data_IF_191806887611
#
_entry.id   IF_191806887611
#
_cell.length_a   1.000
_cell.length_b   1.000
_cell.length_c   1.000
_cell.angle_alpha   90.00
_cell.angle_beta   90.00
_cell.angle_gamma   90.00
#
_symmetry.space_group_name_H-M   'P 1'
#
loop_
_entity.id
_entity.type
_entity.pdbx_description
1 polymer ?
#
# COMPACT_ATOMS: atom_id res chain seq x y z
N UNK A 1 48.11 12.22 -32.46
CA UNK A 1 48.04 12.24 -33.66
C UNK A 1 46.61 12.30 -33.56
N UNK A 2 45.86 13.42 -33.36
CA UNK A 2 45.28 14.57 -34.73
C UNK A 2 44.56 13.28 -35.41
N UNK A 3 42.99 13.63 -35.74
CA UNK A 3 42.47 15.14 -35.63
C UNK A 3 40.71 14.69 -35.74
N UNK A 4 39.77 15.39 -34.69
CA UNK A 4 38.87 16.46 -34.89
C UNK A 4 38.03 16.69 -35.57
N UNK A 5 37.07 16.79 -35.79
CA UNK A 5 35.84 17.64 -36.11
C UNK A 5 34.33 16.97 -35.81
N UNK A 6 33.61 17.50 -34.93
CA UNK A 6 33.00 19.02 -34.83
C UNK A 6 31.81 19.35 -35.84
N UNK A 7 30.74 19.09 -35.74
CA UNK A 7 29.96 19.87 -35.99
C UNK A 7 28.04 19.06 -36.84
N UNK A 8 27.33 19.11 -36.28
CA UNK A 8 26.30 19.97 -36.82
C UNK A 8 24.86 20.23 -35.80
N UNK A 9 24.28 20.80 -35.17
CA UNK A 9 22.93 21.06 -34.39
C UNK A 9 22.04 21.16 -35.79
N UNK A 10 20.69 20.42 -35.21
CA UNK A 10 19.82 20.75 -35.89
C UNK A 10 18.46 20.33 -35.43
N UNK A 11 18.07 21.61 -34.41
CA UNK A 11 16.77 22.14 -33.93
C UNK A 11 15.99 21.79 -34.74
N UNK A 12 14.63 20.88 -34.20
CA UNK A 12 12.80 20.57 -34.85
C UNK A 12 12.30 21.34 -33.83
N UNK A 13 12.23 22.60 -34.57
CA UNK A 13 10.68 22.97 -34.27
C UNK A 13 9.67 23.73 -34.86
N UNK A 14 8.43 22.96 -34.17
CA UNK A 14 7.22 23.25 -35.30
C UNK A 14 6.33 22.50 -34.39
N UNK A 15 4.88 23.22 -34.70
CA UNK A 15 4.44 24.78 -34.69
C UNK A 15 3.17 24.30 -34.02
N UNK A 16 2.56 25.10 -33.12
CA UNK A 16 1.39 25.52 -31.89
C UNK A 16 0.25 25.95 -33.34
N UNK A 17 -1.03 25.58 -33.86
CA UNK A 17 -2.31 26.42 -34.14
C UNK A 17 -2.80 26.97 -32.97
N UNK A 18 -3.14 28.34 -33.60
CA UNK A 18 -4.11 29.07 -32.46
C UNK A 18 -5.12 29.18 -32.64
N UNK A 19 -5.97 29.49 -31.60
CA UNK A 19 -7.74 29.71 -31.02
C UNK A 19 -8.42 30.00 -32.20
N UNK A 20 -9.81 29.04 -32.41
CA UNK A 20 -10.90 29.58 -33.13
C UNK A 20 -11.83 29.66 -31.54
N UNK A 21 -12.55 30.50 -31.14
CA UNK A 21 -13.77 29.57 -30.35
C UNK A 21 -14.82 30.13 -30.70
N UNK A 22 -15.96 29.05 -30.11
CA UNK A 22 -17.38 29.61 -29.71
C UNK A 22 -17.90 28.45 -28.58
N UNK A 23 -18.57 29.41 -27.92
CA UNK A 23 -18.98 28.05 -26.92
C UNK A 23 -20.41 27.53 -27.04
N UNK A 24 -20.67 26.29 -26.22
CA UNK A 24 -21.85 26.05 -25.24
C UNK A 24 -21.89 24.81 -24.62
N UNK A 25 -21.89 25.17 -23.41
CA UNK A 25 -23.03 23.83 -22.40
C UNK A 25 -22.59 22.37 -22.51
N UNK A 26 -22.12 21.65 -21.43
CA UNK A 26 -22.43 20.02 -21.32
C UNK A 26 -21.70 20.13 -20.14
N UNK A 27 -22.57 19.98 -19.48
CA UNK A 27 -21.85 19.19 -17.73
C UNK A 27 -21.82 17.89 -18.47
N UNK A 28 -20.32 17.63 -18.79
CA UNK A 28 -19.62 16.16 -18.64
C UNK A 28 -18.99 15.83 -17.31
N UNK A 29 -19.63 15.17 -16.44
CA UNK A 29 -19.23 14.29 -15.82
C UNK A 29 -18.40 13.41 -16.15
N UNK A 30 -17.05 13.96 -16.44
CA UNK A 30 -16.01 12.62 -16.97
C UNK A 30 -15.60 11.77 -15.94
N UNK A 31 -16.35 10.76 -15.26
CA UNK A 31 -15.79 9.55 -15.12
C UNK A 31 -14.86 8.88 -16.37
N UNK A 32 -13.59 9.16 -16.35
CA UNK A 32 -12.92 8.54 -17.30
C UNK A 32 -12.76 6.92 -17.48
N UNK A 33 -13.58 6.56 -18.19
CA UNK A 33 -14.08 5.51 -18.15
C UNK A 33 -12.91 4.81 -19.27
N UNK A 34 -11.66 4.31 -18.84
CA UNK A 34 -10.52 4.05 -19.81
C UNK A 34 -11.19 3.24 -21.24
N UNK A 35 -11.92 3.08 -22.13
CA UNK A 35 -12.12 2.62 -22.91
C UNK A 35 -11.82 1.66 -23.13
N UNK A 36 -12.22 0.31 -23.42
CA UNK A 36 -11.79 -0.83 -23.90
C UNK A 36 -11.57 -1.82 -22.32
N UNK A 37 -11.93 -1.55 -21.31
CA UNK A 37 -11.84 -2.26 -19.75
C UNK A 37 -12.90 -3.23 -19.61
N UNK A 38 -13.05 -4.36 -20.29
CA UNK A 38 -13.96 -5.08 -20.58
C UNK A 38 -13.95 -7.18 -20.81
N UNK A 39 -12.47 -7.07 -20.22
CA UNK A 39 -11.97 -8.48 -19.96
C UNK A 39 -11.88 -9.04 -18.25
N UNK A 40 -12.78 -10.28 -18.56
CA UNK A 40 -12.64 -11.19 -17.39
C UNK A 40 -11.55 -12.39 -17.71
N UNK A 41 -10.59 -12.24 -16.28
CA UNK A 41 -9.34 -13.31 -16.46
C UNK A 41 -9.95 -14.39 -15.64
N UNK A 42 -9.53 -15.60 -16.05
CA UNK A 42 -10.58 -16.93 -15.32
C UNK A 42 -9.47 -17.28 -13.89
N UNK A 43 -9.25 -17.74 -12.96
CA UNK A 43 -8.23 -17.81 -11.83
C UNK A 43 -7.46 -16.93 -11.38
N UNK A 44 -6.35 -17.43 -11.34
CA UNK A 44 -5.07 -16.45 -10.62
C UNK A 44 -4.39 -15.42 -11.99
N UNK A 45 -4.30 -14.61 -11.51
CA UNK A 45 -3.65 -13.35 -13.11
C UNK A 45 -1.68 -13.70 -12.21
N UNK A 46 -1.28 -14.00 -12.75
CA UNK A 46 0.40 -13.97 -12.42
C UNK A 46 1.02 -12.94 -13.15
N UNK A 47 1.45 -12.32 -12.54
CA UNK A 47 2.43 -10.57 -13.22
C UNK A 47 3.82 -10.84 -13.10
N UNK A 48 4.46 -11.76 -13.80
CA UNK A 48 6.01 -11.66 -13.76
C UNK A 48 6.90 -10.90 -14.31
N UNK A 49 7.92 -11.57 -14.09
CA UNK A 49 8.75 -10.55 -14.69
C UNK A 49 8.86 -10.28 -16.45
N UNK A 50 8.71 -11.67 -17.18
CA UNK A 50 8.64 -11.52 -18.63
C UNK A 50 7.22 -11.41 -19.28
N UNK A 51 6.47 -11.20 -17.65
CA UNK A 51 4.94 -11.17 -18.88
C UNK A 51 4.77 -9.88 -19.72
N UNK A 52 3.54 -9.85 -20.77
CA UNK A 52 3.28 -8.94 -21.66
C UNK A 52 2.64 -7.90 -21.02
N UNK A 53 2.65 -6.80 -20.35
CA UNK A 53 2.03 -5.91 -19.31
C UNK A 53 1.32 -5.16 -20.50
N UNK A 54 1.66 -4.72 -21.89
CA UNK A 54 0.36 -4.48 -22.36
C UNK A 54 -0.59 -5.44 -22.61
N UNK A 55 -0.67 -6.47 -22.26
CA UNK A 55 -1.82 -7.26 -22.77
C UNK A 55 -3.01 -7.32 -21.77
N UNK A 56 -2.43 -6.71 -20.44
CA UNK A 56 -2.95 -6.87 -19.17
C UNK A 56 -4.12 -5.30 -19.33
N UNK A 57 -3.99 -4.31 -20.27
CA UNK A 57 -4.68 -3.31 -19.68
C UNK A 57 -5.81 -3.16 -20.18
N UNK A 58 -6.41 -4.10 -20.70
CA UNK A 58 -8.15 -4.46 -20.70
C UNK A 58 -8.46 -5.43 -19.81
N UNK A 59 -8.19 -5.78 -18.71
CA UNK A 59 -8.39 -6.36 -17.48
C UNK A 59 -9.50 -6.08 -16.97
N UNK A 60 -10.69 -6.43 -16.56
CA UNK A 60 -11.44 -5.68 -15.51
C UNK A 60 -11.99 -6.45 -14.76
N UNK A 61 -12.28 -7.80 -14.70
CA UNK A 61 -12.21 -8.69 -13.34
C UNK A 61 -11.01 -9.55 -13.85
N UNK A 62 -10.33 -9.88 -12.84
CA UNK A 62 -10.48 -11.43 -11.99
C UNK A 62 -10.90 -12.12 -11.39
N UNK A 63 -10.93 -13.61 -11.24
CA UNK A 63 -11.94 -14.25 -10.83
C UNK A 63 -10.99 -15.26 -9.71
N UNK A 64 -9.79 -15.17 -9.67
CA UNK A 64 -8.73 -15.65 -8.83
C UNK A 64 -7.92 -13.78 -8.00
N UNK A 65 -6.84 -14.58 -7.66
CA UNK A 65 -6.22 -13.70 -7.03
C UNK A 65 -5.17 -13.31 -8.23
N UNK A 66 -4.66 -11.56 -7.76
CA UNK A 66 -3.44 -10.85 -8.87
C UNK A 66 -2.53 -11.51 -7.69
N UNK A 67 -1.42 -11.73 -8.45
CA UNK A 67 0.26 -11.78 -7.80
C UNK A 67 0.86 -11.16 -9.12
N UNK A 68 1.56 -10.08 -8.75
CA UNK A 68 2.67 -9.16 -9.06
C UNK A 68 3.77 -9.55 -8.70
N UNK A 69 4.78 -10.12 -8.92
CA UNK A 69 5.91 -10.19 -8.81
C UNK A 69 7.18 -10.62 -10.17
N UNK A 70 7.75 -8.71 -10.84
CA UNK A 70 7.97 -9.26 -11.13
C UNK A 70 9.82 -8.91 -11.12
N UNK A 71 9.87 -9.16 -9.75
CA UNK A 71 11.83 -9.37 -9.71
C UNK A 71 12.47 -8.08 -10.10
N UNK A 72 13.60 -8.41 -10.95
CA UNK A 72 14.73 -7.51 -11.80
C UNK A 72 13.36 -6.40 -12.75
N UNK A 73 12.30 -6.16 -12.76
CA UNK A 73 11.99 -5.35 -14.32
C UNK A 73 11.75 -4.03 -13.94
N UNK A 74 12.68 -3.16 -14.09
CA UNK A 74 12.60 -2.39 -14.44
C UNK A 74 10.92 -1.73 -14.47
N UNK A 75 9.69 -1.66 -13.36
CA UNK A 75 8.52 -1.11 -13.64
C UNK A 75 8.53 -0.55 -12.20
N UNK A 76 7.95 0.89 -12.16
CA UNK A 76 7.89 1.84 -11.67
C UNK A 76 6.59 2.14 -10.73
N UNK A 77 5.08 1.56 -11.66
CA UNK A 77 3.66 1.49 -11.26
C UNK A 77 3.46 0.60 -11.79
N UNK A 78 1.89 0.41 -11.63
CA UNK A 78 1.24 -0.61 -11.78
C UNK A 78 -0.04 -0.22 -12.73
N UNK A 79 0.30 0.88 -13.23
CA UNK A 79 -0.69 1.49 -14.19
C UNK A 79 -0.96 0.77 -15.84
N UNK A 80 -0.29 -0.82 -15.69
CA UNK A 80 -0.93 -1.69 -16.54
C UNK A 80 -2.47 -2.68 -15.92
N UNK A 81 -2.31 -2.04 -14.99
CA UNK A 81 -3.82 -2.88 -14.22
C UNK A 81 -4.59 -1.22 -14.19
N UNK A 82 -4.14 -0.32 -14.65
CA UNK A 82 -5.59 0.51 -14.59
C UNK A 82 -6.61 0.22 -14.88
N UNK A 83 -7.55 -0.79 -15.62
CA UNK A 83 -8.94 -0.79 -16.18
C UNK A 83 -9.54 -2.08 -14.60
N UNK A 84 -8.19 -2.39 -14.16
CA UNK A 84 -8.57 -3.37 -13.07
C UNK A 84 -9.99 -2.98 -11.79
N UNK A 85 -11.01 -3.78 -11.65
CA UNK A 85 -12.05 -3.07 -10.96
C UNK A 85 -12.21 -3.97 -9.69
N UNK A 86 -12.15 -5.57 -9.95
CA UNK A 86 -11.97 -6.42 -9.12
C UNK A 86 -11.16 -7.48 -9.18
N UNK A 87 -11.02 -8.11 -7.95
CA UNK A 87 -9.90 -9.36 -8.01
C UNK A 87 -10.51 -9.88 -6.67
N UNK A 88 -11.24 -10.91 -7.00
CA UNK A 88 -12.43 -11.76 -5.80
C UNK A 88 -11.48 -12.14 -4.99
N UNK A 89 -10.26 -12.66 -4.67
CA UNK A 89 -9.37 -12.87 -3.75
C UNK A 89 -8.21 -12.01 -3.48
N UNK A 90 -8.09 -11.19 -3.88
CA UNK A 90 -6.95 -10.05 -3.63
C UNK A 90 -5.92 -9.41 -4.30
N UNK A 91 -4.83 -8.80 -4.24
CA UNK A 91 -3.86 -8.55 -4.87
C UNK A 91 -2.64 -8.85 -3.51
N UNK A 92 -1.87 -9.64 -4.19
CA UNK A 92 -0.68 -9.26 -4.26
C UNK A 92 0.94 -9.08 -4.39
N UNK A 93 1.45 -8.38 -4.39
CA UNK A 93 2.60 -7.57 -4.81
C UNK A 93 3.49 -7.23 -3.63
N UNK A 94 4.62 -8.68 -4.70
CA UNK A 94 5.94 -9.33 -3.79
C UNK A 94 6.77 -9.06 -4.27
N UNK A 95 8.35 -8.88 -4.32
CA UNK A 95 9.87 -9.35 -4.70
C UNK A 95 9.84 -8.03 -5.77
N UNK A 96 8.66 -6.96 -6.16
CA UNK A 96 9.36 -6.55 -7.13
C UNK A 96 10.35 -4.95 -6.90
N UNK A 97 11.37 -5.08 -6.98
CA UNK A 97 12.96 -4.78 -6.94
C UNK A 97 12.78 -2.57 -7.19
N UNK A 98 12.14 -2.50 -8.37
CA UNK A 98 11.90 -1.50 -9.03
C UNK A 98 10.26 -0.96 -8.81
N UNK A 99 9.49 -1.50 -8.39
CA UNK A 99 8.34 -1.07 -8.22
C UNK A 99 8.70 0.43 -6.86
N UNK A 100 7.69 1.43 -7.40
CA UNK A 100 8.23 2.69 -6.57
C UNK A 100 6.43 3.05 -5.63
N UNK A 101 6.13 2.81 -6.72
CA UNK A 101 4.36 2.69 -6.40
C UNK A 101 3.41 2.18 -6.90
N UNK A 102 2.38 1.89 -5.68
CA UNK A 102 1.06 1.17 -6.82
C UNK A 102 0.31 1.08 -7.20
N UNK A 103 0.35 2.99 -7.08
CA UNK A 103 -0.31 3.46 -8.57
C UNK A 103 -0.62 3.11 -9.54
N UNK A 104 -1.99 2.83 -9.87
CA UNK A 104 -2.58 2.21 -10.94
C UNK A 104 -3.77 1.15 -11.23
N UNK A 105 -4.21 0.96 -9.63
CA UNK A 105 -4.85 0.27 -9.48
C UNK A 105 -6.36 0.94 -8.78
N UNK A 106 -6.71 2.46 -9.78
CA UNK A 106 -7.67 3.59 -9.09
C UNK A 106 -8.83 2.84 -9.03
N UNK A 107 -9.35 1.78 -10.02
CA UNK A 107 -10.26 1.66 -10.38
C UNK A 107 -11.18 0.65 -9.88
N UNK A 108 -9.87 -0.19 -8.73
CA UNK A 108 -10.65 -1.44 -7.94
C UNK A 108 -11.84 -0.74 -6.60
N UNK A 109 -12.72 -1.41 -6.85
CA UNK A 109 -13.99 -1.37 -6.16
C UNK A 109 -13.99 -2.33 -5.41
N UNK A 110 -13.91 -3.61 -5.10
CA UNK A 110 -14.03 -4.67 -4.10
C UNK A 110 -12.21 -5.08 -4.48
N UNK A 111 -11.85 -5.73 -2.67
CA UNK A 111 -10.43 -6.11 -2.55
C UNK A 111 -10.72 -6.81 -1.23
N UNK A 112 -10.49 -8.50 -1.57
CA UNK A 112 -11.14 -8.54 0.03
C UNK A 112 -9.41 -8.48 0.50
N UNK A 113 -8.16 -8.67 0.00
CA UNK A 113 -6.97 -8.87 0.63
C UNK A 113 -6.01 -8.38 -0.14
N UNK A 114 -4.98 -7.42 0.60
CA UNK A 114 -4.31 -6.44 0.18
C UNK A 114 -3.14 -7.41 0.87
N UNK A 115 -1.76 -7.72 0.33
CA UNK A 115 -0.44 -7.99 0.57
C UNK A 115 0.33 -7.00 0.23
N UNK A 116 1.09 -6.62 0.21
CA UNK A 116 2.41 -5.56 -0.19
C UNK A 116 3.67 -5.71 0.52
N UNK A 117 4.34 -6.21 0.03
CA UNK A 117 5.67 -7.22 0.67
C UNK A 117 7.27 -7.38 0.26
N UNK A 118 7.87 -7.30 0.49
CA UNK A 118 9.10 -7.29 -0.22
C UNK A 118 9.50 -6.33 -1.31
N UNK A 119 9.31 -5.24 -1.00
CA UNK A 119 9.50 -4.12 -2.30
C UNK A 119 9.95 -3.03 -2.21
N UNK A 120 11.77 -3.29 -1.75
CA UNK A 120 12.46 -2.66 -1.20
C UNK A 120 12.26 -1.21 -1.95
N UNK A 121 12.31 -0.82 -3.34
CA UNK A 121 12.24 0.71 -3.70
C UNK A 121 10.71 1.29 -3.67
N UNK A 122 10.08 0.75 -2.92
CA UNK A 122 8.44 1.02 -2.72
C UNK A 122 8.25 2.56 -1.56
N UNK A 123 8.13 3.62 -2.17
CA UNK A 123 8.19 4.05 -1.29
C UNK A 123 6.23 4.72 -1.08
N UNK A 124 5.57 4.73 -2.32
CA UNK A 124 3.90 4.94 -1.45
C UNK A 124 3.11 4.02 -1.92
N UNK A 125 2.04 3.69 -0.89
CA UNK A 125 1.12 2.76 -1.63
C UNK A 125 -0.03 4.20 -1.36
N UNK A 126 -0.63 3.63 -2.81
CA UNK A 126 -1.53 4.54 -3.34
C UNK A 126 -2.46 3.86 -3.93
N UNK A 127 -3.24 4.15 -5.00
CA UNK A 127 -4.21 3.83 -6.20
C UNK A 127 -5.59 2.99 -5.64
N UNK A 128 -5.89 3.15 -3.88
CA UNK A 128 -7.20 2.28 -3.93
C UNK A 128 -8.17 2.93 -3.40
N UNK A 129 -8.63 3.99 -3.68
CA UNK A 129 -9.30 5.23 -3.34
C UNK A 129 -10.75 4.99 -3.22
N UNK A 130 -11.42 4.33 -3.50
CA UNK A 130 -12.52 3.05 -3.95
C UNK A 130 -12.80 2.39 -3.06
N UNK A 131 -11.78 1.91 -2.32
CA UNK A 131 -11.96 0.58 -1.59
C UNK A 131 -12.22 0.67 0.23
N UNK A 132 -13.94 0.63 0.51
CA UNK A 132 -14.03 0.86 1.73
C UNK A 132 -13.70 -0.13 2.82
N UNK A 133 -13.72 -1.97 2.07
CA UNK A 133 -13.11 -2.84 3.42
C UNK A 133 -12.60 -3.80 2.71
N UNK A 134 -11.19 -4.24 3.43
CA UNK A 134 -10.74 -5.14 3.48
C UNK A 134 -10.68 -6.19 4.41
N UNK A 135 -10.61 -7.83 4.37
CA UNK A 135 -10.63 -8.15 5.05
C UNK A 135 -8.79 -8.58 5.80
N UNK A 136 -8.06 -8.77 5.01
CA UNK A 136 -6.45 -8.85 5.45
C UNK A 136 -5.57 -7.84 4.78
N UNK A 137 -5.03 -6.88 5.80
CA UNK A 137 -4.09 -5.79 4.99
C UNK A 137 -2.64 -6.44 5.37
N UNK A 138 -2.01 -6.48 4.77
CA UNK A 138 -0.46 -6.99 5.16
C UNK A 138 0.91 -6.35 4.45
N UNK A 139 1.31 -5.54 4.96
CA UNK A 139 2.36 -4.87 4.58
C UNK A 139 3.79 -4.78 5.64
N UNK A 140 4.61 -5.59 4.48
CA UNK A 140 5.90 -5.96 5.24
C UNK A 140 7.10 -6.06 4.61
N UNK A 141 8.60 -5.55 4.95
CA UNK A 141 9.83 -5.69 4.58
C UNK A 141 10.16 -4.84 3.32
N UNK A 142 9.08 -3.33 3.27
CA UNK A 142 9.24 -2.73 2.28
C UNK A 142 9.77 -1.38 2.98
N UNK A 143 11.29 -1.52 3.36
CA UNK A 143 12.33 -0.82 3.47
C UNK A 143 12.48 0.46 3.48
N UNK A 144 11.74 0.83 2.38
CA UNK A 144 11.87 2.21 1.64
C UNK A 144 10.51 3.25 2.01
N UNK A 145 9.56 2.35 2.22
CA UNK A 145 7.87 2.79 2.37
C UNK A 145 8.14 3.82 3.36
N UNK A 146 7.52 5.07 2.71
CA UNK A 146 7.56 6.60 3.33
C UNK A 146 6.01 7.23 3.99
N UNK A 147 4.74 6.62 2.78
CA UNK A 147 3.72 6.93 2.54
C UNK A 147 2.54 5.82 2.37
N UNK A 148 1.68 5.80 3.10
CA UNK A 148 0.13 4.88 2.63
C UNK A 148 -0.62 5.80 2.45
N UNK A 149 -1.64 5.85 1.38
CA UNK A 149 -2.77 6.07 0.94
C UNK A 149 -3.93 5.21 0.94
N UNK A 150 -4.62 5.20 2.19
CA UNK A 150 -5.83 4.26 2.14
C UNK A 150 -6.95 4.92 2.61
N UNK A 151 -7.07 6.00 2.18
CA UNK A 151 -7.86 7.20 3.42
C UNK A 151 -9.51 6.70 2.83
N UNK A 152 -9.98 6.17 1.85
CA UNK A 152 -11.14 5.69 1.93
C UNK A 152 -11.37 4.30 2.65
N UNK A 153 -10.45 3.51 3.46
CA UNK A 153 -10.43 2.33 4.22
C UNK A 153 -11.60 2.52 5.33
N UNK A 154 -12.08 2.21 5.83
CA UNK A 154 -13.15 2.35 6.82
C UNK A 154 -13.10 0.93 8.18
N UNK A 155 -12.68 -0.12 7.31
CA UNK A 155 -12.55 -0.87 7.74
C UNK A 155 -11.74 -2.43 7.54
N UNK A 156 -10.99 -2.84 8.67
CA UNK A 156 -9.75 -3.90 8.26
C UNK A 156 -10.18 -4.94 9.39
N UNK A 157 -10.58 -6.23 8.71
CA UNK A 157 -10.24 -7.18 9.53
C UNK A 157 -9.15 -7.94 10.36
N UNK A 158 -8.02 -8.41 9.34
CA UNK A 158 -6.61 -8.32 10.11
C UNK A 158 -5.60 -7.31 8.98
N UNK A 159 -5.35 -6.52 10.49
CA UNK A 159 -3.87 -5.94 9.90
C UNK A 159 -2.69 -5.96 10.73
N UNK A 160 -1.83 -6.42 9.30
CA UNK A 160 -0.41 -6.34 9.42
C UNK A 160 0.77 -5.41 8.80
N UNK A 161 0.87 -4.54 10.16
CA UNK A 161 2.02 -3.76 9.52
C UNK A 161 3.46 -4.13 10.52
N UNK A 162 4.19 -4.29 8.95
CA UNK A 162 5.72 -4.53 9.31
C UNK A 162 5.93 -6.05 9.67
N UNK A 163 7.43 -6.83 9.97
CA UNK A 163 7.50 -7.56 10.52
C UNK A 163 8.26 -8.14 11.73
N UNK A 164 8.58 -9.37 12.29
CA UNK A 164 9.24 -9.25 13.52
C UNK A 164 9.45 -10.94 13.12
N UNK A 165 10.86 -11.19 12.46
CA UNK A 165 11.32 -12.23 12.95
C UNK A 165 11.88 -12.62 14.52
N UNK A 166 11.26 -13.38 15.16
CA UNK A 166 11.61 -14.30 16.50
C UNK A 166 13.73 -14.76 16.58
N UNK A 167 14.51 -14.59 15.53
CA UNK A 167 15.56 -15.49 15.68
C UNK A 167 16.58 -13.89 15.45
N UNK A 168 15.89 -12.64 16.28
CA UNK A 168 16.42 -11.88 16.91
C UNK A 168 17.91 -10.98 16.07
N UNK A 169 17.77 -11.21 14.51
CA UNK A 169 18.63 -10.70 13.29
C UNK A 169 18.01 -10.00 12.42
N UNK A 170 16.72 -9.61 12.15
CA UNK A 170 16.33 -8.84 11.23
C UNK A 170 15.03 -8.96 11.81
N UNK A 171 14.59 -7.25 12.16
CA UNK A 171 13.60 -7.03 12.23
C UNK A 171 13.35 -6.05 10.50
N UNK A 172 12.17 -6.36 9.79
CA UNK A 172 11.98 -5.96 8.92
C UNK A 172 10.50 -5.57 8.57
N UNK A 173 10.52 -4.51 9.12
CA UNK A 173 9.38 -3.50 8.89
C UNK A 173 9.32 -2.07 8.19
N UNK A 174 8.95 -2.06 6.80
CA UNK A 174 8.61 -0.52 6.58
C UNK A 174 9.27 0.90 7.23
N UNK A 175 11.09 0.45 7.06
CA UNK A 175 12.07 1.03 8.01
C UNK A 175 11.78 2.37 7.76
N UNK A 176 11.37 3.30 6.86
CA UNK A 176 11.13 4.66 6.41
C UNK A 176 10.10 4.96 7.04
N UNK A 177 8.83 3.95 7.42
CA UNK A 177 8.14 4.43 7.60
C UNK A 177 7.82 5.10 8.76
N UNK A 178 7.19 6.72 8.83
CA UNK A 178 7.29 7.79 9.89
C UNK A 178 5.62 7.14 10.74
N UNK A 179 4.92 7.25 9.57
CA UNK A 179 3.80 7.68 9.87
C UNK A 179 2.34 6.74 8.92
N UNK A 180 1.32 6.56 10.16
CA UNK A 180 0.22 5.61 9.03
C UNK A 180 -0.76 6.51 8.82
N UNK A 181 -0.86 7.60 8.67
CA UNK A 181 -1.93 8.94 8.48
C UNK A 181 -2.86 8.74 7.27
N UNK A 182 -2.68 7.46 6.38
CA UNK A 182 -3.26 7.27 5.35
C UNK A 182 -4.65 6.40 5.64
N UNK A 183 -4.97 6.03 6.87
CA UNK A 183 -6.28 5.26 7.27
C UNK A 183 -6.76 6.27 8.20
N UNK A 184 -7.32 7.31 7.52
CA UNK A 184 -7.93 8.64 8.85
C UNK A 184 -9.01 8.19 9.03
N UNK A 185 -10.07 7.09 8.32
CA UNK A 185 -11.51 7.15 8.14
C UNK A 185 -11.44 5.64 8.67
N UNK A 186 -10.56 4.88 9.16
CA UNK A 186 -10.09 3.44 9.62
C UNK A 186 -11.34 3.59 10.67
N UNK A 187 -12.55 3.39 11.21
CA UNK A 187 -13.29 3.14 11.92
C UNK A 187 -13.75 1.66 12.42
N UNK A 188 -12.55 0.49 12.29
CA UNK A 188 -12.68 -1.17 13.06
C UNK A 188 -11.89 -1.39 12.21
N UNK A 189 -10.86 -2.24 13.62
CA UNK A 189 -10.34 -3.00 13.39
C UNK A 189 -10.17 -4.24 14.18
N UNK A 190 -10.26 -5.44 13.43
CA UNK A 190 -10.24 -6.50 13.93
C UNK A 190 -8.98 -6.96 15.21
N UNK A 191 -8.09 -6.96 14.35
CA UNK A 191 -6.77 -7.82 14.85
C UNK A 191 -5.94 -6.78 14.31
N UNK A 192 -5.41 -5.99 15.15
CA UNK A 192 -4.18 -5.19 14.73
C UNK A 192 -2.85 -5.22 15.67
N UNK A 193 -1.70 -5.99 14.19
CA UNK A 193 -0.51 -5.89 14.22
C UNK A 193 0.64 -5.10 14.16
N UNK A 194 1.51 -3.87 14.94
CA UNK A 194 2.35 -3.29 14.33
C UNK A 194 3.45 -3.71 14.90
N UNK A 195 4.56 -4.32 13.94
CA UNK A 195 5.59 -4.67 14.42
C UNK A 195 6.94 -4.67 13.89
N UNK A 196 7.82 -3.94 14.33
CA UNK A 196 9.90 -3.84 14.04
C UNK A 196 9.18 -2.66 12.61
N UNK A 197 8.73 -1.27 12.95
CA UNK A 197 8.91 -0.37 12.30
C UNK A 197 9.81 0.34 13.03
N UNK A 198 10.37 0.73 12.23
CA UNK A 198 11.85 1.26 13.11
C UNK A 198 11.85 2.75 13.16
N UNK A 199 11.55 3.57 12.16
CA UNK A 199 10.93 5.06 12.47
C UNK A 199 9.34 5.14 12.78
N UNK A 200 8.82 4.43 12.90
CA UNK A 200 7.53 4.99 13.44
C UNK A 200 7.32 5.39 14.50
N UNK A 201 6.48 6.64 14.62
CA UNK A 201 6.77 7.57 15.60
C UNK A 201 5.28 7.56 15.83
N UNK A 202 4.34 7.74 14.79
CA UNK A 202 2.89 8.16 15.04
C UNK A 202 1.89 7.21 15.56
N UNK A 203 1.26 7.57 16.40
CA UNK A 203 -0.01 6.66 16.90
C UNK A 203 -1.16 6.61 16.07
N UNK A 204 -1.49 7.14 14.85
CA UNK A 204 -2.63 8.04 14.15
C UNK A 204 -2.93 6.59 13.81
N UNK A 205 -3.16 5.48 13.95
CA UNK A 205 -3.66 4.58 13.20
C UNK A 205 -4.89 4.34 14.40
N UNK A 206 -4.54 4.74 15.55
CA UNK A 206 -5.09 4.62 16.96
C UNK A 206 -6.28 5.38 17.21
N UNK A 207 -6.12 6.59 16.85
CA UNK A 207 -6.25 7.79 16.89
C UNK A 207 -7.33 8.18 15.93
N UNK A 208 -7.57 7.86 15.06
CA UNK A 208 -8.33 7.42 13.76
C UNK A 208 -9.62 6.19 14.10
N UNK A 209 -9.38 5.31 14.95
CA UNK A 209 -10.29 4.31 15.48
C UNK A 209 -10.70 4.87 16.39
N UNK A 210 -10.00 5.57 17.37
CA UNK A 210 -10.83 6.30 18.83
C UNK A 210 -12.20 7.70 17.92
N UNK A 211 -11.69 8.30 17.46
CA UNK A 211 -12.16 9.25 16.52
C UNK A 211 -13.51 8.86 15.94
N UNK A 212 -13.26 7.79 15.03
CA UNK A 212 -14.24 7.23 14.05
C UNK A 212 -15.22 6.38 15.19
N UNK A 213 -14.91 5.82 16.45
CA UNK A 213 -15.72 5.37 17.75
C UNK A 213 -15.75 3.92 17.15
N UNK A 214 -14.98 3.34 17.35
CA UNK A 214 -14.25 1.77 16.50
C UNK A 214 -15.34 0.85 17.96
N UNK A 215 -15.14 -0.14 17.69
CA UNK A 215 -15.48 -1.10 18.76
C UNK A 215 -14.39 -1.47 19.52
N UNK A 216 -14.74 -2.20 20.52
CA UNK A 216 -12.68 -2.58 21.31
C UNK A 216 -12.18 -3.54 20.29
N UNK A 217 -11.04 -3.57 19.94
CA UNK A 217 -9.94 -4.22 19.46
C UNK A 217 -10.01 -5.73 19.99
N UNK A 218 -10.02 -6.84 18.78
CA UNK A 218 -10.32 -7.91 19.43
C UNK A 218 -8.75 -8.33 19.54
N UNK A 219 -7.84 -8.07 19.21
CA UNK A 219 -5.99 -8.48 19.22
C UNK A 219 -5.12 -7.40 19.23
N UNK A 220 -4.37 -7.42 19.75
CA UNK A 220 -3.17 -6.31 19.83
C UNK A 220 -1.80 -6.94 19.89
N UNK A 221 -1.05 -6.55 19.07
CA UNK A 221 0.09 -6.51 19.35
C UNK A 221 1.22 -5.58 18.72
N UNK A 222 1.44 -4.30 19.27
CA UNK A 222 2.36 -3.83 18.86
C UNK A 222 3.89 -3.36 19.79
N UNK A 223 4.67 -4.06 18.77
CA UNK A 223 5.67 -4.69 19.34
C UNK A 223 7.31 -4.18 18.45
N UNK A 224 8.34 -3.63 19.15
CA UNK A 224 9.13 -3.57 18.22
C UNK A 224 9.41 -2.31 17.46
N UNK A 225 8.29 -1.63 18.08
CA UNK A 225 8.68 0.19 17.29
C UNK A 225 9.66 1.00 18.12
N UNK A 226 10.81 0.93 17.96
CA UNK A 226 11.79 1.90 19.18
C UNK A 226 11.33 3.21 19.44
N UNK A 227 10.49 3.68 17.89
CA UNK A 227 10.63 4.97 18.08
C UNK A 227 8.89 5.59 18.74
N UNK A 228 8.07 4.49 18.73
CA UNK A 228 7.07 4.57 18.64
C UNK A 228 6.57 4.61 20.29
N UNK A 229 5.51 6.20 21.65
CA UNK A 229 5.77 6.50 22.36
C UNK A 229 4.59 5.31 23.31
N UNK A 230 5.03 4.27 23.65
CA UNK A 230 4.59 3.18 24.35
C UNK A 230 3.35 3.68 25.52
N UNK A 231 4.09 4.47 26.05
CA UNK A 231 3.04 5.05 26.89
C UNK A 231 1.85 5.60 26.57
N UNK A 232 2.11 7.00 25.20
CA UNK A 232 1.06 6.94 24.73
C UNK A 232 -0.05 5.72 24.01
N UNK A 233 0.26 4.83 23.19
CA UNK A 233 -0.28 3.52 22.48
C UNK A 233 -1.17 3.33 23.72
N UNK A 234 -0.14 2.75 24.84
CA UNK A 234 -0.74 1.91 26.27
C UNK A 234 -2.07 2.77 26.08
N UNK A 235 -2.38 4.28 26.63
CA UNK A 235 -3.02 5.04 27.32
C UNK A 235 -4.70 5.00 26.09
N UNK A 236 -4.25 4.91 24.36
CA UNK A 236 -5.59 4.62 24.02
C UNK A 236 -5.68 3.18 23.22
N UNK A 237 -5.24 2.29 23.73
CA UNK A 237 -5.36 0.94 23.91
C UNK A 237 -6.39 0.84 25.24
N UNK A 238 -6.16 1.71 26.37
CA UNK A 238 -7.33 1.69 27.35
C UNK A 238 -8.45 2.62 27.00
N UNK A 239 -8.34 3.28 26.11
CA UNK A 239 -10.09 4.13 26.00
C UNK A 239 -10.34 3.36 24.51
N UNK A 240 -9.88 2.99 23.77
CA UNK A 240 -10.51 1.59 23.06
C UNK A 240 -10.86 0.42 23.45
N UNK A 241 -10.61 0.19 24.22
CA UNK A 241 -10.74 -1.32 24.87
C UNK A 241 -10.49 -2.76 24.11
N UNK A 242 -9.84 -3.51 24.49
CA UNK A 242 -9.21 -5.03 23.75
C UNK A 242 -10.03 -6.24 24.62
N UNK A 243 -10.63 -6.91 23.57
CA UNK A 243 -11.31 -8.05 24.65
C UNK A 243 -10.37 -8.82 24.47
N UNK A 244 -9.71 -9.63 23.51
CA UNK A 244 -8.63 -10.54 23.44
C UNK A 244 -7.04 -10.11 23.67
N UNK A 245 -6.28 -10.45 22.65
CA UNK A 245 -5.00 -10.63 23.97
C UNK A 245 -4.32 -9.08 23.42
N UNK A 246 -3.69 -8.74 24.44
CA UNK A 246 -3.15 -7.45 24.61
C UNK A 246 -1.74 -7.24 24.37
N UNK A 247 -0.44 -7.49 23.28
CA UNK A 247 0.87 -7.40 23.76
C UNK A 247 1.60 -6.04 22.93
N UNK A 248 2.37 -5.62 24.16
CA UNK A 248 2.81 -3.80 23.40
C UNK A 248 4.15 -3.88 24.52
N UNK A 249 4.91 -4.04 24.08
CA UNK A 249 6.20 -4.54 24.73
C UNK A 249 7.27 -3.68 23.29
N UNK A 250 8.38 -3.22 23.23
CA UNK A 250 10.23 -3.62 22.66
C UNK A 250 9.17 -1.74 22.11
N UNK A 251 8.47 -0.79 22.64
CA UNK A 251 8.17 0.72 22.06
C UNK A 251 9.25 1.33 23.04
N UNK A 252 9.13 2.92 22.17
CA UNK A 252 9.58 3.90 23.03
C UNK A 252 9.21 3.84 24.70
N UNK A 253 10.25 3.53 25.33
CA UNK A 253 10.03 4.30 26.42
C UNK A 253 9.67 2.90 27.25
N UNK A 254 9.14 2.17 26.58
CA UNK A 254 8.68 0.78 27.52
C UNK A 254 9.45 -0.44 28.26
N UNK A 255 9.80 -1.03 29.22
CA UNK A 255 9.91 -2.09 29.85
C UNK A 255 10.65 -2.92 29.03
N UNK A 256 11.77 -3.47 27.98
CA UNK A 256 12.64 -4.49 27.35
C UNK A 256 12.31 -5.98 27.76
N UNK A 257 11.68 -6.48 28.87
CA UNK A 257 12.28 -7.25 29.43
C UNK A 257 11.48 -8.89 29.06
N UNK A 258 10.46 -8.58 28.38
CA UNK A 258 9.96 -9.69 27.40
C UNK A 258 9.06 -9.69 26.36
N UNK A 259 9.59 -9.11 25.64
CA UNK A 259 9.38 -9.11 24.21
C UNK A 259 9.40 -10.52 22.93
N UNK A 260 8.66 -11.75 23.27
CA UNK A 260 8.86 -12.47 22.34
C UNK A 260 8.06 -12.02 20.86
N UNK A 261 8.57 -11.95 20.00
CA UNK A 261 8.14 -11.92 18.54
C UNK A 261 6.71 -13.30 18.40
N UNK A 262 6.90 -13.75 19.09
CA UNK A 262 6.46 -15.35 19.18
C UNK A 262 6.77 -15.99 17.93
N UNK A 263 7.55 -17.34 18.15
CA UNK A 263 7.95 -18.62 17.14
C UNK A 263 6.50 -18.92 16.95
N UNK A 264 6.49 -18.16 15.25
CA UNK A 264 5.11 -18.20 14.91
C UNK A 264 4.95 -20.16 14.41
#
# INVERSE_FOLDING_TARGET
MRERSSLLAAAFAAAMPTAGGCAEDGVGTSTGEVEGCSRVHEGDLYVLEDTDLASLSDIQHVTGAVLVSMGVRQQPDLAFLSCLEIADFGVSIDGNAWLETTKGLTQLTELQNLAVNSNPSLRTIEGFENIEKIATLDISHNDALEEIHLESVESIELFNLGHCSGLGIQLSGNDSLVDVGGLVNLASVGSLQIRGNEALVSTQVLDALASNGAPPLDDVRIMWNPKLPEQEVNAKLDALGVEGSRWVCGNAGGVQDECDCGIE
#
